data_IF_598690403894
#
_entry.id   IF_598690403894
#
_cell.length_a   1.000
_cell.length_b   1.000
_cell.length_c   1.000
_cell.angle_alpha   90.00
_cell.angle_beta   90.00
_cell.angle_gamma   90.00
#
_symmetry.space_group_name_H-M   'P 1'
#
loop_
_entity.id
_entity.type
_entity.pdbx_description
1 polymer ?
#
# COMPACT_ATOMS: atom_id res chain seq x y z
N UNK A 1 53.34 -27.58 9.91
CA UNK A 1 53.18 -26.28 9.26
C UNK A 1 51.92 -25.68 8.48
N UNK A 2 50.54 -25.37 8.21
CA UNK A 2 49.58 -25.53 6.78
C UNK A 2 50.12 -23.78 6.67
N UNK A 3 49.95 -23.46 5.54
CA UNK A 3 49.99 -22.08 5.24
C UNK A 3 48.50 -21.45 5.44
N UNK A 4 48.71 -20.45 6.10
CA UNK A 4 47.14 -19.64 6.54
C UNK A 4 46.82 -18.81 4.80
N UNK A 5 45.45 -19.22 4.63
CA UNK A 5 45.65 -18.66 3.33
C UNK A 5 44.89 -16.92 3.27
N UNK A 6 45.52 -16.23 2.81
CA UNK A 6 45.29 -14.68 2.42
C UNK A 6 43.89 -14.45 1.86
N UNK A 7 42.80 -13.93 2.54
CA UNK A 7 41.81 -13.63 1.68
C UNK A 7 42.17 -12.36 1.44
N UNK A 8 41.83 -12.62 0.22
CA UNK A 8 42.05 -11.37 -1.43
C UNK A 8 40.69 -10.81 -0.62
N UNK A 9 41.29 -9.08 -0.71
CA UNK A 9 40.27 -8.23 -1.11
C UNK A 9 39.37 -8.10 -2.07
N UNK A 10 38.12 -7.74 -2.16
CA UNK A 10 37.07 -8.12 -2.73
C UNK A 10 37.36 -6.89 -4.25
N UNK A 11 37.00 -7.20 -5.41
CA UNK A 11 37.39 -6.38 -6.35
C UNK A 11 36.79 -5.00 -6.06
N UNK A 12 37.58 -3.49 -6.74
CA UNK A 12 37.20 -2.61 -6.84
C UNK A 12 35.71 -2.57 -6.63
N UNK A 13 35.28 -3.04 -7.95
CA UNK A 13 33.80 -2.88 -9.17
C UNK A 13 32.65 -3.41 -7.85
N UNK A 14 32.82 -4.38 -6.92
CA UNK A 14 32.32 -4.77 -6.01
C UNK A 14 32.21 -4.58 -4.44
N UNK A 15 33.01 -3.50 -4.38
CA UNK A 15 33.40 -2.21 -3.25
C UNK A 15 32.31 -1.21 -3.53
N UNK A 16 32.62 -0.63 -5.06
CA UNK A 16 31.82 0.14 -5.44
C UNK A 16 30.08 0.00 -5.15
N UNK A 17 29.45 -1.40 -5.65
CA UNK A 17 28.34 -1.34 -6.04
C UNK A 17 27.78 -1.78 -4.34
N UNK A 18 28.96 -1.90 -3.08
CA UNK A 18 28.45 -2.50 -1.96
C UNK A 18 28.30 -1.03 -1.41
N UNK A 19 29.25 0.21 -1.67
CA UNK A 19 28.84 1.26 -1.44
C UNK A 19 27.80 2.16 -1.65
N UNK A 20 27.35 2.05 -3.19
CA UNK A 20 26.62 2.33 -3.22
C UNK A 20 25.13 2.25 -2.97
N UNK A 21 24.62 0.87 -2.85
CA UNK A 21 23.91 0.39 -2.58
C UNK A 21 23.67 0.41 -0.95
N UNK A 22 24.59 1.04 0.17
CA UNK A 22 24.90 1.11 1.73
C UNK A 22 24.49 2.69 1.62
N UNK A 23 24.67 3.82 0.47
CA UNK A 23 24.10 4.83 0.88
C UNK A 23 22.54 4.69 0.51
N UNK A 24 22.12 4.30 -0.86
CA UNK A 24 20.84 3.93 -1.19
C UNK A 24 19.92 3.66 -0.03
N UNK A 25 20.57 2.34 0.93
CA UNK A 25 19.64 2.23 1.74
C UNK A 25 19.99 2.83 2.99
N UNK A 26 20.65 3.81 3.06
CA UNK A 26 20.81 5.04 4.28
C UNK A 26 20.12 6.28 4.14
N UNK A 27 19.39 6.10 2.64
CA UNK A 27 18.73 7.87 2.12
C UNK A 27 17.27 6.91 2.50
N UNK A 28 17.25 5.86 1.82
CA UNK A 28 15.33 4.84 1.95
C UNK A 28 14.67 5.36 3.48
N UNK A 29 15.63 5.15 4.97
CA UNK A 29 15.29 5.32 5.94
C UNK A 29 14.76 6.58 6.31
N UNK A 30 15.22 7.42 6.00
CA UNK A 30 15.82 9.03 6.11
C UNK A 30 14.32 9.59 5.26
N UNK A 31 13.99 8.81 4.00
CA UNK A 31 13.14 9.03 3.18
C UNK A 31 12.04 9.07 4.04
N UNK A 32 11.96 7.65 4.69
CA UNK A 32 10.79 7.15 5.42
C UNK A 32 10.44 8.25 6.41
N UNK A 33 11.45 8.59 7.65
CA UNK A 33 11.53 9.03 8.74
C UNK A 33 10.83 10.84 7.96
N UNK A 34 11.13 11.28 6.99
CA UNK A 34 10.45 12.45 6.55
C UNK A 34 8.65 12.54 6.03
N UNK A 35 8.57 11.01 5.85
CA UNK A 35 7.26 10.99 5.79
C UNK A 35 6.36 10.86 7.38
N UNK A 36 6.95 10.33 7.76
CA UNK A 36 6.46 10.35 9.51
C UNK A 36 6.75 11.40 9.87
N UNK A 37 7.42 12.56 9.79
CA UNK A 37 7.76 13.79 10.21
C UNK A 37 6.42 14.47 9.80
N UNK A 38 6.08 14.57 8.61
CA UNK A 38 4.90 15.01 7.97
C UNK A 38 3.48 15.20 8.58
N UNK A 39 3.60 13.80 9.08
CA UNK A 39 2.18 12.98 9.22
C UNK A 39 2.20 13.75 10.40
N UNK A 40 3.14 13.70 11.56
CA UNK A 40 3.21 13.83 13.17
C UNK A 40 3.08 15.00 13.21
N UNK A 41 3.44 16.48 12.03
CA UNK A 41 3.19 17.88 12.02
C UNK A 41 1.88 17.91 11.57
N UNK A 42 1.17 17.08 10.67
CA UNK A 42 -0.27 17.31 10.35
C UNK A 42 -1.32 16.97 10.85
N UNK A 43 -1.23 15.60 11.39
CA UNK A 43 -1.89 14.75 12.05
C UNK A 43 -3.14 14.70 11.36
N UNK A 44 -3.01 14.20 9.88
CA UNK A 44 -4.24 13.65 9.05
C UNK A 44 -5.40 12.91 9.72
N UNK A 45 -6.63 13.33 9.60
CA UNK A 45 -7.69 12.73 9.58
C UNK A 45 -8.11 12.39 8.33
N UNK A 46 -8.60 11.16 8.70
CA UNK A 46 -9.11 10.34 7.68
C UNK A 46 -10.42 9.68 7.86
N UNK A 47 -11.27 10.41 7.16
CA UNK A 47 -12.71 9.58 7.18
C UNK A 47 -12.88 7.97 6.13
N UNK A 48 -12.46 6.77 6.92
CA UNK A 48 -12.46 5.40 6.37
C UNK A 48 -14.02 4.64 6.45
N UNK A 49 -14.59 4.51 5.00
CA UNK A 49 -15.35 3.88 5.04
C UNK A 49 -14.88 2.26 4.17
N UNK A 50 -14.32 1.55 5.21
CA UNK A 50 -14.00 0.07 5.35
C UNK A 50 -14.78 -1.09 5.89
N UNK A 51 -14.28 -2.45 5.40
CA UNK A 51 -15.20 -3.29 5.73
C UNK A 51 -14.94 -3.56 7.42
N UNK A 52 -16.30 -4.43 7.44
CA UNK A 52 -16.67 -4.38 8.97
C UNK A 52 -15.50 -5.46 9.77
N UNK A 53 -15.05 -6.65 8.72
CA UNK A 53 -13.56 -7.57 9.56
C UNK A 53 -13.09 -6.82 10.20
N UNK A 54 -12.40 -5.88 9.60
CA UNK A 54 -11.08 -5.00 9.79
C UNK A 54 -11.08 -3.70 10.22
N UNK A 55 -12.28 -3.54 10.66
CA UNK A 55 -12.30 -1.78 11.17
C UNK A 55 -11.65 -1.23 12.14
N UNK A 56 -11.00 -2.13 13.24
CA UNK A 56 -10.88 -2.00 14.08
C UNK A 56 -9.12 -2.19 13.93
N UNK A 57 -8.91 -3.10 13.11
CA UNK A 57 -7.18 -3.34 12.79
C UNK A 57 -7.03 -2.06 11.29
N UNK A 58 -7.80 -1.62 10.66
CA UNK A 58 -7.44 -0.49 10.10
C UNK A 58 -7.05 1.07 11.18
N UNK A 59 -8.43 1.14 11.92
CA UNK A 59 -8.24 2.63 12.59
C UNK A 59 -6.61 2.36 13.84
N UNK A 60 -6.56 1.12 14.11
CA UNK A 60 -4.91 0.72 15.23
C UNK A 60 -4.07 1.09 14.36
N UNK A 61 -3.93 0.56 12.84
CA UNK A 61 -2.60 0.67 12.09
C UNK A 61 -2.65 2.57 11.66
N UNK A 62 -3.62 2.94 11.26
CA UNK A 62 -3.91 4.59 11.67
C UNK A 62 -2.68 5.33 12.13
N UNK A 63 -3.83 4.90 13.51
CA UNK A 63 -2.78 5.28 14.81
C UNK A 63 -1.50 4.88 15.22
N UNK A 64 -1.47 3.97 14.94
CA UNK A 64 0.13 3.65 15.15
C UNK A 64 1.19 4.58 13.95
N UNK A 65 0.60 4.68 12.95
CA UNK A 65 1.65 5.99 12.42
C UNK A 65 1.74 7.18 12.11
N UNK A 66 0.87 7.94 13.89
CA UNK A 66 0.54 9.06 13.46
C UNK A 66 -0.63 10.20 12.95
N UNK A 67 -1.33 9.14 12.61
CA UNK A 67 -2.67 9.74 11.79
C UNK A 67 -3.92 9.69 12.59
N UNK A 68 -5.13 10.21 12.37
CA UNK A 68 -6.08 10.18 13.02
C UNK A 68 -7.33 9.40 12.44
N UNK A 69 -8.00 8.17 12.70
CA UNK A 69 -8.90 7.66 12.31
C UNK A 69 -10.68 8.19 11.97
N UNK A 70 -11.86 8.12 11.11
CA UNK A 70 -12.88 8.23 11.79
C UNK A 70 -13.19 6.91 10.42
N UNK A 71 -14.54 6.46 11.12
CA UNK A 71 -14.82 5.12 10.57
C UNK A 71 -16.39 5.74 10.37
N UNK A 72 -17.30 6.32 9.96
CA UNK A 72 -18.60 6.76 9.81
C UNK A 72 -18.30 6.33 8.46
N UNK A 73 -19.72 5.44 8.58
CA UNK A 73 -20.22 5.04 7.67
C UNK A 73 -22.00 5.65 7.06
N UNK A 74 -22.40 5.88 7.81
CA UNK A 74 -24.19 6.64 7.32
C UNK A 74 -24.15 7.78 6.60
N UNK A 75 -24.99 7.45 5.61
CA UNK A 75 -24.98 8.61 4.38
C UNK A 75 -25.54 10.01 4.76
N UNK A 76 -25.53 10.09 5.89
CA UNK A 76 -25.89 11.44 6.32
C UNK A 76 -24.75 11.91 7.41
N UNK A 77 -23.73 11.27 7.77
CA UNK A 77 -22.77 11.42 8.30
C UNK A 77 -21.69 11.88 7.17
N UNK A 78 -21.05 11.19 6.23
CA UNK A 78 -20.44 10.92 5.53
C UNK A 78 -19.67 12.13 4.73
N UNK A 79 -20.61 13.24 4.85
CA UNK A 79 -20.53 14.54 4.11
C UNK A 79 -19.32 15.40 4.84
N UNK A 80 -20.33 15.60 6.01
CA UNK A 80 -19.25 16.46 7.37
C UNK A 80 -17.66 15.68 7.72
N UNK A 81 -18.09 14.70 7.92
CA UNK A 81 -16.64 13.74 7.99
C UNK A 81 -15.43 14.15 6.80
N UNK A 82 -16.40 13.77 5.57
CA UNK A 82 -15.21 14.03 4.94
C UNK A 82 -14.71 15.73 4.33
N UNK A 83 -16.02 16.77 5.14
CA UNK A 83 -15.20 18.16 4.27
C UNK A 83 -14.08 18.12 6.30
N UNK A 84 -13.92 17.69 7.16
CA UNK A 84 -13.21 17.90 7.37
C UNK A 84 -11.75 17.29 7.98
N UNK A 85 -11.46 16.09 6.87
CA UNK A 85 -10.82 15.07 6.77
C UNK A 85 -9.83 15.70 5.50
N UNK A 86 -8.66 15.03 5.95
CA UNK A 86 -7.48 15.23 5.30
C UNK A 86 -7.51 14.26 4.14
N UNK A 87 -8.31 13.56 3.94
CA UNK A 87 -7.98 12.44 3.24
C UNK A 87 -9.11 11.39 3.07
N UNK A 88 -9.18 10.20 1.99
CA UNK A 88 -10.56 9.11 2.25
C UNK A 88 -10.02 7.93 1.94
N UNK A 89 -10.47 6.87 3.06
CA UNK A 89 -9.89 5.68 2.48
C UNK A 89 -11.33 4.89 1.95
N UNK A 90 -11.82 4.11 1.01
CA UNK A 90 -12.85 3.50 0.70
C UNK A 90 -12.28 2.34 0.19
N UNK A 91 -12.96 1.34 1.31
CA UNK A 91 -12.46 -0.35 1.16
C UNK A 91 -13.90 -1.13 0.54
N UNK A 92 -14.00 -1.82 -0.44
CA UNK A 92 -15.58 -2.32 -0.94
C UNK A 92 -16.06 -3.77 -0.55
N UNK A 93 -14.87 -4.30 0.53
CA UNK A 93 -15.03 -5.34 0.99
C UNK A 93 -16.28 -5.73 1.44
N UNK A 94 -17.26 -4.25 2.03
CA UNK A 94 -18.47 -4.26 2.78
C UNK A 94 -19.74 -3.59 1.85
N UNK A 95 -20.89 -4.40 1.39
CA UNK A 95 -21.49 -3.91 0.45
C UNK A 95 -22.94 -3.12 1.30
N UNK A 96 -22.94 -3.18 2.62
CA UNK A 96 -24.05 -3.20 3.12
C UNK A 96 -24.17 -1.30 2.69
N UNK A 97 -23.38 -0.20 3.14
CA UNK A 97 -23.83 0.65 2.96
C UNK A 97 -22.72 1.76 1.73
N UNK A 98 -23.54 0.52 0.59
CA UNK A 98 -22.46 0.67 -1.11
C UNK A 98 -22.82 2.63 -1.15
N UNK A 99 -24.10 3.13 -1.06
CA UNK A 99 -24.37 4.47 -1.46
C UNK A 99 -23.54 5.10 -0.50
N UNK A 100 -22.99 4.44 0.79
CA UNK A 100 -22.06 5.91 1.26
C UNK A 100 -20.86 5.96 0.55
N UNK A 101 -19.98 5.52 0.02
CA UNK A 101 -18.78 5.06 -0.87
C UNK A 101 -19.06 6.51 -2.14
N UNK A 102 -20.06 6.17 -3.12
CA UNK A 102 -20.73 7.64 -3.97
C UNK A 102 -20.45 8.77 -3.13
N UNK A 103 -21.04 9.07 -2.10
CA UNK A 103 -21.06 10.09 -1.50
C UNK A 103 -19.98 10.92 -1.05
N UNK A 104 -19.29 9.54 -0.65
CA UNK A 104 -17.79 9.76 -0.11
C UNK A 104 -16.43 10.40 -1.16
N UNK A 105 -16.38 9.75 -2.05
CA UNK A 105 -15.89 10.05 -3.49
C UNK A 105 -16.40 11.45 -3.99
N UNK A 106 -17.76 12.02 -3.75
CA UNK A 106 -18.61 12.99 -4.38
C UNK A 106 -17.68 14.04 -3.76
N UNK A 107 -17.88 14.26 -2.63
CA UNK A 107 -17.28 15.26 -1.58
C UNK A 107 -16.00 15.13 -1.37
N UNK A 108 -15.01 14.26 -1.54
CA UNK A 108 -13.75 14.20 -1.75
C UNK A 108 -13.68 14.91 -3.05
N UNK A 109 -13.78 14.70 -4.33
CA UNK A 109 -13.55 15.29 -5.58
C UNK A 109 -14.42 17.29 -5.13
N UNK A 110 -15.52 17.02 -4.44
CA UNK A 110 -15.32 18.53 -4.47
C UNK A 110 -14.47 19.78 -3.65
N UNK A 111 -14.43 19.08 -2.15
CA UNK A 111 -12.96 19.40 -1.30
C UNK A 111 -11.82 19.23 -1.88
N UNK A 112 -11.40 18.61 -2.79
CA UNK A 112 -10.36 18.31 -3.26
C UNK A 112 -9.38 17.50 -2.21
N UNK A 113 -10.12 16.53 -1.80
CA UNK A 113 -9.33 15.64 -0.82
C UNK A 113 -8.95 13.99 -1.80
N UNK A 114 -7.64 13.34 -1.54
CA UNK A 114 -7.26 12.33 -2.13
C UNK A 114 -8.17 11.35 -1.13
N UNK A 115 -8.72 10.55 -2.26
CA UNK A 115 -8.72 9.38 -2.31
C UNK A 115 -7.86 7.70 -2.47
N UNK A 116 -8.22 7.34 -1.13
CA UNK A 116 -7.43 5.84 -1.29
C UNK A 116 -8.28 4.36 -1.95
N UNK A 117 -8.64 3.89 -2.48
CA UNK A 117 -9.80 2.77 -3.05
C UNK A 117 -8.76 1.45 -3.06
N UNK A 118 -9.69 0.63 -1.90
CA UNK A 118 -9.11 -0.72 -2.30
C UNK A 118 -10.31 -1.50 -2.50
N UNK A 119 -10.14 -2.23 -4.13
CA UNK A 119 -11.22 -2.92 -4.62
C UNK A 119 -11.30 -4.51 -4.04
N UNK A 120 -11.58 -4.49 -2.92
CA UNK A 120 -12.06 -6.14 -2.23
C UNK A 120 -12.61 -6.72 -2.82
N UNK A 121 -12.19 -7.99 -3.75
CA UNK A 121 -13.36 -9.03 -4.31
C UNK A 121 -13.45 -8.39 -5.47
N UNK A 122 -13.04 -7.78 -6.19
CA UNK A 122 -13.54 -7.43 -7.77
C UNK A 122 -12.90 -8.17 -8.41
N UNK A 123 -13.75 -8.91 -9.46
CA UNK A 123 -13.35 -10.15 -10.19
C UNK A 123 -13.97 -11.34 -9.73
N UNK A 124 -13.58 -11.60 -8.15
CA UNK A 124 -14.86 -12.49 -7.43
C UNK A 124 -16.56 -11.88 -7.30
N UNK A 125 -16.58 -10.95 -6.95
CA UNK A 125 -17.71 -11.04 -7.18
C UNK A 125 -18.54 -9.68 -8.13
N UNK A 126 -19.65 -10.32 -8.80
CA UNK A 126 -19.88 -9.14 -10.28
C UNK A 126 -20.70 -7.53 -9.60
N UNK A 127 -20.93 -7.98 -8.37
CA UNK A 127 -21.83 -6.56 -7.83
C UNK A 127 -20.62 -5.42 -7.17
N UNK A 128 -19.73 -5.74 -6.50
CA UNK A 128 -18.07 -5.10 -6.43
C UNK A 128 -17.63 -4.39 -7.48
N UNK A 129 -17.25 -5.75 -8.24
CA UNK A 129 -16.50 -5.15 -9.95
C UNK A 129 -17.55 -4.18 -10.24
N UNK A 130 -18.78 -4.17 -10.54
CA UNK A 130 -19.88 -3.08 -11.11
C UNK A 130 -19.74 -1.90 -10.24
N UNK A 131 -19.98 -1.89 -9.04
CA UNK A 131 -19.99 -1.00 -8.19
C UNK A 131 -18.28 -0.25 -8.35
N UNK A 132 -17.27 -0.83 -8.13
CA UNK A 132 -16.17 -0.31 -8.05
C UNK A 132 -15.64 0.37 -9.78
N UNK A 133 -15.96 -0.04 -10.50
CA UNK A 133 -15.91 0.23 -12.02
C UNK A 133 -16.73 1.79 -12.06
N UNK A 134 -18.08 1.53 -11.58
CA UNK A 134 -18.69 2.86 -11.49
C UNK A 134 -18.54 4.06 -10.98
N UNK A 135 -17.70 3.56 -9.86
CA UNK A 135 -17.02 4.73 -8.81
C UNK A 135 -16.18 5.28 -9.74
N UNK A 136 -15.01 4.71 -9.83
CA UNK A 136 -13.96 5.08 -11.06
C UNK A 136 -14.44 5.78 -12.14
N UNK A 137 -14.92 5.74 -12.77
CA UNK A 137 -15.22 6.13 -13.89
C UNK A 137 -16.18 8.01 -13.70
N UNK A 138 -16.32 7.70 -12.48
CA UNK A 138 -17.58 9.19 -12.27
C UNK A 138 -16.24 10.19 -11.64
N UNK A 139 -15.42 9.54 -10.21
CA UNK A 139 -15.06 10.47 -9.80
C UNK A 139 -13.68 9.59 -9.29
N UNK A 140 -12.28 10.71 -9.13
CA UNK A 140 -10.74 11.15 -9.31
C UNK A 140 -10.42 9.82 -8.00
N UNK A 141 -9.38 9.07 -8.24
CA UNK A 141 -8.79 8.01 -7.22
C UNK A 141 -7.50 8.81 -7.33
N UNK A 142 -7.00 9.06 -5.75
CA UNK A 142 -5.42 9.24 -5.88
C UNK A 142 -4.41 7.64 -5.78
N UNK A 143 -4.95 6.73 -5.10
CA UNK A 143 -4.63 5.29 -5.45
C UNK A 143 -5.24 4.20 -5.31
N UNK A 144 -5.41 3.13 -6.21
CA UNK A 144 -5.74 2.14 -5.71
C UNK A 144 -5.14 1.23 -5.32
N UNK A 145 -5.19 0.68 -4.63
CA UNK A 145 -4.78 -0.58 -3.75
C UNK A 145 -5.90 -2.04 -3.98
N UNK A 146 -4.87 -2.92 -4.35
CA UNK A 146 -4.96 -4.27 -4.27
C UNK A 146 -3.86 -5.55 -4.74
N UNK A 147 -4.84 -6.28 -4.94
CA UNK A 147 -3.91 -7.70 -4.99
C UNK A 147 -3.52 -7.97 -6.71
N UNK A 148 -2.72 -8.99 -6.82
CA UNK A 148 -2.74 -9.15 -8.42
C UNK A 148 -3.83 -9.30 -8.97
N UNK A 149 -4.78 -10.05 -8.29
CA UNK A 149 -6.22 -10.67 -9.15
C UNK A 149 -7.14 -9.32 -9.51
N UNK A 150 -6.79 -8.91 -8.38
CA UNK A 150 -8.17 -7.36 -8.38
C UNK A 150 -7.60 -6.42 -9.62
N UNK A 151 -6.33 -5.89 -9.09
CA UNK A 151 -5.67 -5.14 -10.31
C UNK A 151 -5.90 -5.27 -11.50
N UNK A 152 -5.53 -6.94 -11.79
CA UNK A 152 -5.79 -7.83 -13.28
C UNK A 152 -7.01 -7.26 -13.70
N UNK A 153 -8.00 -7.79 -12.81
CA UNK A 153 -9.73 -7.20 -12.90
C UNK A 153 -10.30 -5.94 -13.32
N UNK A 154 -9.56 -4.79 -12.67
CA UNK A 154 -9.53 -3.59 -13.40
C UNK A 154 -8.75 -2.96 -14.39
N UNK A 155 -7.64 -3.77 -15.35
CA UNK A 155 -7.00 -3.32 -16.16
C UNK A 155 -8.21 -3.95 -17.40
N UNK A 156 -8.55 -5.34 -17.25
CA UNK A 156 -9.01 -6.11 -18.36
C UNK A 156 -11.13 -5.90 -18.51
N UNK A 157 -11.59 -4.99 -17.57
CA UNK A 157 -12.78 -5.40 -17.02
C UNK A 157 -13.17 -3.33 -18.75
N UNK A 158 -11.94 -3.32 -19.46
CA UNK A 158 -12.08 -2.43 -20.49
C UNK A 158 -12.31 -2.84 -21.88
N UNK A 159 -12.29 -3.93 -22.21
CA UNK A 159 -12.50 -4.71 -23.60
C UNK A 159 -11.26 -4.46 -24.17
N UNK A 160 -9.78 -3.67 -23.87
CA UNK A 160 -8.93 -3.59 -24.46
C UNK A 160 -7.63 -4.24 -24.43
N UNK A 161 -7.71 -5.36 -23.24
CA UNK A 161 -6.46 -6.04 -23.26
C UNK A 161 -6.54 -7.35 -23.43
N UNK A 162 -6.91 -7.40 -24.47
CA UNK A 162 -6.51 -8.64 -25.64
C UNK A 162 -4.94 -9.05 -25.24
N UNK A 163 -4.07 -9.47 -24.60
CA UNK A 163 -2.57 -9.70 -24.71
C UNK A 163 -1.72 -9.80 -23.32
N UNK A 164 -2.36 -9.29 -22.25
CA UNK A 164 -2.02 -10.02 -21.10
C UNK A 164 -2.52 -11.75 -20.71
N UNK A 165 -1.04 -12.56 -20.91
CA UNK A 165 -1.69 -13.87 -20.76
C UNK A 165 -2.15 -14.41 -19.62
N UNK A 166 -3.01 -14.82 -19.67
CA UNK A 166 -3.88 -15.59 -18.40
C UNK A 166 -2.91 -16.61 -18.22
N UNK A 167 -1.68 -16.79 -18.44
CA UNK A 167 -1.34 -18.20 -18.30
C UNK A 167 -0.25 -17.72 -16.90
N UNK A 168 0.01 -16.89 -16.81
CA UNK A 168 1.02 -16.31 -16.01
C UNK A 168 0.27 -16.17 -14.71
N UNK A 169 0.42 -17.32 -13.39
CA UNK A 169 -0.19 -17.24 -12.31
C UNK A 169 -0.21 -15.78 -11.31
N UNK A 170 -1.24 -15.45 -10.08
CA UNK A 170 -1.12 -14.05 -9.72
C UNK A 170 0.22 -13.56 -9.11
N UNK A 171 1.24 -14.63 -8.53
CA UNK A 171 2.72 -14.42 -8.00
C UNK A 171 3.28 -13.57 -9.22
N UNK A 172 4.17 -12.22 -8.03
CA UNK A 172 4.79 -11.07 -8.58
C UNK A 172 6.34 -12.37 -7.55
N UNK A 173 7.06 -11.87 -8.81
CA UNK A 173 8.42 -12.90 -8.55
C UNK A 173 9.06 -11.87 -9.48
N UNK A 174 10.44 -12.32 -9.30
CA UNK A 174 11.24 -11.43 -10.05
C UNK A 174 11.45 -11.93 -11.14
N UNK A 175 11.16 -12.71 -12.04
CA UNK A 175 10.64 -13.25 -13.44
C UNK A 175 9.55 -12.61 -13.98
N UNK A 176 8.18 -12.14 -13.16
CA UNK A 176 7.21 -12.08 -13.88
C UNK A 176 7.13 -10.15 -13.31
N UNK A 177 8.08 -9.77 -12.90
CA UNK A 177 7.77 -8.05 -12.64
C UNK A 177 7.88 -7.56 -13.80
N UNK A 178 8.07 -7.59 -15.38
CA UNK A 178 8.18 -6.62 -16.21
C UNK A 178 6.50 -7.30 -16.87
N UNK A 179 6.08 -8.08 -17.06
CA UNK A 179 4.64 -8.57 -16.93
C UNK A 179 3.57 -7.36 -16.40
N UNK A 180 3.81 -7.94 -14.72
CA UNK A 180 2.57 -7.65 -13.71
C UNK A 180 2.79 -6.17 -13.35
N UNK A 181 4.34 -5.17 -14.11
CA UNK A 181 4.07 -4.04 -14.02
C UNK A 181 3.88 -3.75 -15.42
N UNK A 182 3.57 -4.12 -16.07
CA UNK A 182 2.81 -3.33 -17.32
C UNK A 182 1.16 -3.31 -17.12
N UNK A 183 0.85 -4.06 -16.41
CA UNK A 183 -0.66 -3.86 -15.77
C UNK A 183 -1.00 -3.27 -14.92
N UNK A 184 -0.15 -2.73 -13.68
CA UNK A 184 0.16 -2.06 -12.70
C UNK A 184 -0.09 -0.53 -13.90
N UNK A 185 0.61 -0.14 -14.79
CA UNK A 185 1.16 0.68 -15.57
C UNK A 185 -0.43 1.24 -16.45
N UNK A 186 -0.95 0.19 -16.86
CA UNK A 186 -2.05 0.00 -17.76
C UNK A 186 -3.08 0.91 -17.06
N UNK A 187 -3.53 0.49 -15.79
CA UNK A 187 -4.05 0.70 -14.68
C UNK A 187 -4.26 2.24 -14.31
N UNK A 188 -3.27 2.40 -13.69
CA UNK A 188 -2.85 3.56 -13.37
C UNK A 188 -3.19 4.71 -14.52
N UNK A 189 -2.60 4.34 -15.56
CA UNK A 189 -2.83 4.98 -16.79
C UNK A 189 -4.17 5.36 -17.53
N UNK A 190 -5.25 4.13 -17.26
CA UNK A 190 -6.71 4.51 -17.45
C UNK A 190 -7.05 5.10 -16.41
N UNK A 191 -6.77 5.01 -15.15
CA UNK A 191 -7.71 5.53 -14.11
C UNK A 191 -7.03 7.01 -13.43
N UNK A 192 -5.58 7.81 -13.93
CA UNK A 192 -5.37 8.92 -13.87
C UNK A 192 -4.59 8.69 -12.56
N UNK A 193 -3.94 7.47 -11.39
CA UNK A 193 -4.26 7.69 -10.44
C UNK A 193 -2.81 6.13 -10.24
N UNK A 194 -2.06 6.36 -8.72
CA UNK A 194 -1.57 5.59 -8.40
C UNK A 194 -2.08 4.22 -8.34
N UNK A 195 -0.90 3.42 -8.78
CA UNK A 195 -1.89 2.25 -8.34
C UNK A 195 -0.65 1.17 -8.20
N UNK A 196 -1.36 0.82 -6.39
CA UNK A 196 -0.19 -0.32 -5.27
C UNK A 196 -0.87 -1.89 -5.89
N UNK A 197 0.09 -2.51 -6.17
CA UNK A 197 -0.57 -4.17 -6.62
C UNK A 197 0.37 -4.69 -5.44
N UNK A 198 -0.33 -5.45 -4.53
CA UNK A 198 0.80 -6.21 -3.64
C UNK A 198 0.53 -7.74 -3.68
N UNK A 199 1.85 -8.57 -3.54
CA UNK A 199 2.44 -9.37 -3.78
C UNK A 199 3.43 -10.19 -2.92
N UNK A 200 4.30 -11.32 -3.39
CA UNK A 200 5.61 -11.27 -2.76
C UNK A 200 6.61 -10.24 -3.08
N UNK A 201 6.55 -9.36 -3.77
CA UNK A 201 7.49 -8.32 -4.26
C UNK A 201 6.01 -7.42 -4.41
N UNK A 202 5.99 -5.99 -3.93
CA UNK A 202 4.66 -5.21 -4.30
C UNK A 202 5.29 -4.29 -5.36
N UNK A 203 4.44 -3.93 -6.12
CA UNK A 203 4.96 -2.76 -7.36
C UNK A 203 3.71 -1.85 -7.34
N UNK A 204 4.37 -0.67 -7.51
CA UNK A 204 3.69 0.72 -7.24
C UNK A 204 3.98 1.58 -8.64
N UNK A 205 3.39 1.92 -8.97
CA UNK A 205 3.45 3.10 -10.20
C UNK A 205 2.17 3.83 -10.28
N UNK A 206 2.41 5.90 -11.01
CA UNK A 206 1.67 6.41 -11.30
C UNK A 206 1.46 6.51 -13.07
N UNK A 207 2.51 5.14 -13.92
CA UNK A 207 2.25 5.37 -15.31
C UNK A 207 3.89 5.32 -15.64
N UNK A 208 4.28 6.59 -14.96
CA UNK A 208 5.64 7.08 -15.23
C UNK A 208 6.70 6.42 -14.60
N UNK A 209 6.76 7.06 -12.79
CA UNK A 209 7.31 6.33 -12.22
C UNK A 209 6.68 4.95 -11.73
N UNK A 210 7.79 4.27 -10.83
CA UNK A 210 7.45 3.05 -10.77
C UNK A 210 8.62 2.31 -9.73
N UNK A 211 7.31 1.85 -8.57
CA UNK A 211 8.30 0.95 -7.66
C UNK A 211 8.55 -0.31 -7.71
N UNK A 212 9.56 -1.32 -7.07
CA UNK A 212 9.12 -2.48 -6.37
C UNK A 212 9.73 -2.53 -5.09
N UNK A 213 8.73 -2.65 -4.12
CA UNK A 213 8.86 -3.42 -2.59
C UNK A 213 9.13 -4.69 -2.43
N UNK A 214 10.59 -5.26 -1.71
CA UNK A 214 10.68 -6.32 -1.24
C UNK A 214 10.44 -6.46 0.47
N UNK A 215 9.69 -5.92 0.89
CA UNK A 215 9.70 -5.97 2.20
C UNK A 215 8.51 -7.03 2.98
N UNK A 216 8.07 -7.22 3.59
CA UNK A 216 7.36 -8.17 3.91
C UNK A 216 7.47 -9.61 4.38
N UNK A 217 6.74 -10.51 4.74
CA UNK A 217 6.60 -12.03 5.25
C UNK A 217 5.62 -12.98 5.02
N UNK A 218 5.28 -14.00 4.48
CA UNK A 218 4.47 -15.14 4.21
C UNK A 218 3.31 -14.31 5.11
N UNK A 219 3.81 -14.57 6.52
CA UNK A 219 2.50 -14.47 7.83
C UNK A 219 1.75 -13.70 7.58
N UNK A 220 2.41 -12.15 6.94
CA UNK A 220 1.20 -11.60 6.56
C UNK A 220 -0.45 -11.60 6.08
N UNK A 221 0.13 -12.64 5.42
CA UNK A 221 -1.27 -13.22 4.28
C UNK A 221 -1.80 -14.11 5.67
N UNK A 222 -1.71 -14.61 7.05
CA UNK A 222 -2.30 -15.27 7.32
C UNK A 222 -2.92 -15.25 8.58
N UNK A 223 -2.83 -13.38 8.49
CA UNK A 223 -3.83 -12.52 9.51
C UNK A 223 -4.65 -11.69 8.70
N UNK A 224 -5.78 -11.77 9.01
CA UNK A 224 -7.11 -10.86 8.08
C UNK A 224 -6.91 -9.65 8.39
N UNK A 225 -7.22 -8.86 7.50
CA UNK A 225 -7.40 -7.13 7.48
C UNK A 225 -5.62 -7.21 7.20
N UNK A 226 -4.23 -7.39 7.32
CA UNK A 226 -3.51 -6.70 6.83
C UNK A 226 -3.43 -6.09 5.75
N UNK A 227 -3.95 -6.49 4.07
CA UNK A 227 -4.47 -5.96 3.44
C UNK A 227 -5.38 -4.36 3.43
N UNK A 228 -6.19 -4.46 4.09
CA UNK A 228 -7.14 -3.14 4.30
C UNK A 228 -6.58 -2.42 5.54
N UNK A 229 -5.48 -2.91 6.33
CA UNK A 229 -4.64 -1.96 7.20
C UNK A 229 -3.52 -1.40 6.39
N UNK A 230 -2.81 -1.68 5.54
CA UNK A 230 -2.13 -1.31 4.24
C UNK A 230 -2.74 0.14 3.81
N UNK A 231 -3.95 -0.12 3.03
CA UNK A 231 -4.92 0.54 2.69
C UNK A 231 -5.15 1.88 3.18
N UNK A 232 -5.51 1.28 4.66
CA UNK A 232 -5.33 2.32 5.47
C UNK A 232 -3.85 3.67 5.89
N UNK A 233 -3.14 2.83 5.87
CA UNK A 233 -1.62 3.32 6.18
C UNK A 233 -1.39 4.38 4.74
N UNK A 234 -1.92 3.20 3.36
CA UNK A 234 -1.67 4.22 2.39
C UNK A 234 -2.35 5.85 2.58
N UNK A 235 -3.56 5.88 2.81
CA UNK A 235 -4.36 6.86 3.39
C UNK A 235 -3.70 7.65 3.75
N UNK A 236 -2.88 7.21 5.13
CA UNK A 236 -2.16 8.62 5.99
C UNK A 236 -0.80 9.19 5.15
N UNK A 237 -0.60 8.28 4.38
CA UNK A 237 0.54 8.88 3.55
C UNK A 237 0.37 9.81 2.57
N UNK A 238 -0.55 9.32 2.02
CA UNK A 238 -1.38 10.02 0.48
C UNK A 238 -2.21 11.47 0.92
N UNK A 239 -2.80 11.39 2.47
CA UNK A 239 -3.17 13.08 2.79
C UNK A 239 -2.17 13.89 3.35
N UNK A 240 -0.74 13.56 3.18
CA UNK A 240 0.17 14.69 3.49
C UNK A 240 1.11 14.81 2.56
N UNK A 241 0.83 14.34 1.15
CA UNK A 241 1.65 13.78 -0.46
C UNK A 241 1.02 15.15 -1.29
N UNK A 242 1.97 15.42 -2.28
CA UNK A 242 1.59 16.33 -2.73
C UNK A 242 1.01 15.65 -3.94
N UNK A 243 0.45 15.96 -5.43
CA UNK A 243 0.00 15.12 -6.65
C UNK A 243 1.09 14.23 -7.16
N UNK A 244 2.00 15.14 -6.84
CA UNK A 244 3.40 14.60 -7.86
C UNK A 244 4.45 13.63 -6.96
N UNK A 245 3.96 13.45 -5.56
CA UNK A 245 4.75 12.36 -4.92
C UNK A 245 3.55 11.30 -4.42
N UNK A 246 2.76 11.05 -4.96
CA UNK A 246 1.65 10.00 -4.64
C UNK A 246 2.06 8.57 -4.68
N UNK A 247 3.00 8.24 -5.87
CA UNK A 247 3.36 7.02 -6.26
C UNK A 247 4.40 7.34 -4.88
N UNK A 248 5.40 7.71 -4.49
CA UNK A 248 6.14 7.65 -3.37
C UNK A 248 5.58 7.55 -2.10
N UNK A 249 4.74 8.23 -1.82
CA UNK A 249 3.80 7.93 -0.86
C UNK A 249 3.43 6.43 -0.81
N UNK A 250 2.71 6.19 -1.60
CA UNK A 250 2.04 4.62 -1.60
C UNK A 250 3.41 3.38 -1.13
N UNK A 251 4.63 4.01 -2.14
CA UNK A 251 5.68 2.77 -1.85
C UNK A 251 6.22 2.78 0.01
N UNK A 252 6.37 3.77 0.25
CA UNK A 252 6.81 3.95 1.42
C UNK A 252 5.88 3.91 2.58
N UNK A 253 4.35 3.97 2.33
CA UNK A 253 3.57 3.12 3.04
C UNK A 253 3.56 1.69 2.88
N UNK A 254 3.61 0.49 1.92
CA UNK A 254 4.50 -0.43 1.35
C UNK A 254 4.92 -0.62 1.98
N UNK A 255 6.62 -0.27 1.87
CA UNK A 255 7.83 -0.61 2.94
C UNK A 255 7.75 -0.39 4.21
N UNK A 256 6.78 0.32 4.80
CA UNK A 256 6.61 0.38 6.09
C UNK A 256 5.57 -0.68 7.09
N UNK A 257 4.89 -1.30 6.08
CA UNK A 257 4.04 -2.28 6.68
C UNK A 257 4.62 -3.28 6.25
N UNK A 258 5.47 -3.74 4.94
CA UNK A 258 6.17 -4.68 5.25
C UNK A 258 7.34 -4.89 6.06
N UNK A 259 8.46 -3.96 6.35
CA UNK A 259 8.95 -3.88 7.74
C UNK A 259 8.27 -3.76 9.32
N UNK A 260 7.58 -3.81 9.38
CA UNK A 260 6.45 -3.83 10.21
C UNK A 260 6.19 -5.43 10.43
N UNK A 261 5.98 -6.25 9.25
CA UNK A 261 5.50 -7.40 9.61
C UNK A 261 7.08 -8.43 9.60
N UNK A 262 7.95 -7.52 8.80
CA UNK A 262 9.34 -8.73 9.14
C UNK A 262 9.52 -8.49 10.85
N UNK A 263 9.53 -6.71 11.66
CA UNK A 263 9.74 -6.39 12.51
C UNK A 263 9.13 -7.98 13.59
N UNK A 264 8.10 -7.68 13.55
CA UNK A 264 6.82 -8.60 14.13
C UNK A 264 7.12 -9.87 14.10
N UNK A 265 7.47 -10.55 12.76
CA UNK A 265 7.71 -12.18 12.86
C UNK A 265 8.74 -12.30 13.51
N UNK A 266 9.86 -11.39 13.24
CA UNK A 266 10.90 -11.79 14.45
C UNK A 266 10.64 -12.00 15.96
N UNK A 267 9.93 -11.38 16.68
CA UNK A 267 9.43 -11.74 17.86
C UNK A 267 7.90 -12.44 18.06
N UNK A 268 7.15 -12.85 16.85
CA UNK A 268 6.02 -13.34 17.15
C UNK A 268 6.65 -15.13 16.78
N UNK A 269 7.28 -15.60 15.99
CA UNK A 269 7.71 -16.87 14.85
C UNK A 269 7.63 -18.07 16.18
N UNK A 270 7.86 -17.85 17.19
CA UNK A 270 7.73 -18.78 18.61
C UNK A 270 6.49 -18.89 19.49
N UNK A 271 5.64 -17.79 19.10
CA UNK A 271 4.29 -17.35 19.73
C UNK A 271 3.13 -18.10 19.16
N UNK A 272 3.32 -17.14 17.38
CA UNK A 272 1.84 -17.42 17.10
C UNK A 272 1.63 -16.41 16.11
N UNK A 273 0.37 -16.73 15.38
CA UNK A 273 -0.25 -15.50 14.43
C UNK A 273 -1.45 -14.62 15.25
N UNK A 274 -1.67 -14.60 16.37
CA UNK A 274 -2.48 -13.84 17.48
C UNK A 274 -1.21 -12.29 17.84
N UNK A 275 0.09 -13.35 18.49
CA UNK A 275 1.25 -11.86 18.68
C UNK A 275 1.81 -12.04 17.63
N UNK A 276 1.68 -12.14 16.61
CA UNK A 276 1.94 -11.33 15.39
C UNK A 276 1.72 -10.10 14.95
N UNK A 277 0.04 -10.62 15.19
CA UNK A 277 -0.96 -9.22 15.27
C UNK A 277 -0.56 -8.27 16.10
N UNK A 278 -0.53 -8.32 17.03
CA UNK A 278 -0.09 -7.43 18.17
C UNK A 278 1.25 -6.93 18.06
N UNK A 279 2.14 -7.42 17.94
CA UNK A 279 3.59 -6.69 17.49
C UNK A 279 3.69 -6.21 15.79
N UNK A 280 3.12 -6.11 15.42
CA UNK A 280 2.75 -5.69 14.16
C UNK A 280 2.42 -3.95 14.04
N UNK A 281 1.22 -3.62 15.11
CA UNK A 281 0.92 -2.63 15.12
C UNK A 281 2.03 -2.03 16.50
N UNK A 282 2.28 -2.57 16.79
CA UNK A 282 4.06 -2.52 18.08
C UNK A 282 5.16 -1.67 17.14
N UNK A 283 5.25 -2.43 16.19
CA UNK A 283 6.50 -2.51 15.01
C UNK A 283 5.76 -0.79 14.27
N UNK A 284 4.67 -1.09 14.26
CA UNK A 284 4.24 0.27 12.92
C UNK A 284 4.11 1.79 14.10
N UNK A 285 4.67 1.32 15.36
CA UNK A 285 4.56 2.82 16.30
C UNK A 285 5.97 3.30 16.58
N UNK A 286 6.56 1.76 16.41
CA UNK A 286 8.30 1.69 16.39
C UNK A 286 9.18 2.03 15.23
N UNK A 287 8.32 2.16 14.18
CA UNK A 287 9.26 1.71 12.81
C UNK A 287 10.47 2.02 12.83
N UNK A 288 11.00 3.60 12.94
CA UNK A 288 12.57 4.01 12.80
C UNK A 288 13.13 3.62 13.85
N UNK A 289 12.59 2.92 15.09
CA UNK A 289 13.66 2.16 16.19
C UNK A 289 13.96 0.61 15.73
N UNK A 290 12.81 0.66 14.85
CA UNK A 290 13.42 -1.15 14.14
C UNK A 290 14.45 -1.31 13.14
N UNK A 291 15.26 -2.62 13.68
CA UNK A 291 16.24 -3.19 13.02
C UNK A 291 16.03 -3.76 11.27
N UNK A 292 15.16 -3.04 10.77
CA UNK A 292 14.46 -3.04 9.32
C UNK A 292 14.80 -1.82 8.55
N UNK A 293 14.84 -1.92 7.06
CA UNK A 293 15.26 -1.06 6.47
C UNK A 293 14.10 -1.24 5.27
N UNK A 294 13.64 0.19 4.27
CA UNK A 294 13.02 -0.16 3.41
C UNK A 294 13.87 -0.61 2.47
N UNK A 295 13.09 -1.87 1.45
CA UNK A 295 13.72 -2.44 0.64
C UNK A 295 13.16 -1.96 -1.00
N UNK A 296 12.99 -0.66 -0.94
CA UNK A 296 12.60 -0.14 -2.22
C UNK A 296 13.49 -0.33 -3.51
N UNK A 297 12.42 -0.13 -4.56
CA UNK A 297 13.96 -0.47 -5.85
C UNK A 297 12.95 0.61 -6.97
N UNK A 298 13.26 1.72 -7.30
CA UNK A 298 12.99 2.90 -9.07
C UNK A 298 13.38 1.72 -10.27
N UNK A 299 12.52 1.89 -10.62
CA UNK A 299 12.46 0.91 -11.70
C UNK A 299 12.16 1.36 -12.73
#
# INVERSE_FOLDING_TARGET
>A
MRPVAQERAPPVALRNKRKNKMNEIKDSKKCLQRWLERIQEKRPLLECLTNVVTINDVANVILACGASPVMADAADEVPDFVNIASGVVINVGTMQNRGSYEIAMRYAQEYGKPVVLDPVGVGAAKARTTLTTALLRRYPCAVIRGNASEIRTLAEGAGETKGVDAAVGDAVTEETIPARLAVVKAVANRWHCTVAMSGAIDLISDGKVSYACRNGVPWMSNVTGTGCSLTGLTGAFAAVAEKSEMAEAAAYATAMMGMAGEAAYAKAKSLGLGSFRVYLIDALSTILEQDVQPRLELL
#
